data_IF_243655666008
#
_entry.id   IF_243655666008
#
_cell.length_a   1.000
_cell.length_b   1.000
_cell.length_c   1.000
_cell.angle_alpha   90.00
_cell.angle_beta   90.00
_cell.angle_gamma   90.00
#
_symmetry.space_group_name_H-M   'P 1'
#
loop_
_entity.id
_entity.type
_entity.pdbx_description
1 polymer ?
#
# COMPACT_ATOMS: atom_id res chain seq x y z
N UNK A 1 -2.59 -4.10 13.50
CA UNK A 1 -3.32 -4.33 12.70
C UNK A 1 -3.66 -2.98 12.30
N UNK A 2 -4.05 -3.45 10.84
CA UNK A 2 -4.11 -1.93 9.85
C UNK A 2 -5.21 -0.99 10.18
N UNK A 3 -5.22 0.52 10.96
CA UNK A 3 -6.30 1.31 11.22
C UNK A 3 -6.91 2.72 9.95
N UNK A 4 -5.77 2.04 9.22
CA UNK A 4 -6.30 3.68 7.72
C UNK A 4 -4.72 3.73 7.11
N UNK A 5 -5.09 4.80 6.61
CA UNK A 5 -3.92 4.78 5.36
C UNK A 5 -4.51 6.01 4.50
N UNK A 6 -3.73 5.83 3.17
CA UNK A 6 -3.79 7.17 2.06
C UNK A 6 -4.88 6.32 0.97
N UNK A 7 -4.93 5.07 1.07
CA UNK A 7 -5.61 4.21 0.85
C UNK A 7 -6.88 3.26 1.34
N UNK A 8 -7.86 2.58 1.58
CA UNK A 8 -8.47 1.92 2.69
C UNK A 8 -8.63 0.63 1.70
N UNK A 9 -8.95 -0.56 2.47
CA UNK A 9 -9.62 -2.01 1.55
C UNK A 9 -10.58 -1.70 0.97
N UNK A 10 -10.98 -2.38 -0.09
CA UNK A 10 -12.35 -2.30 -1.02
C UNK A 10 -12.42 -0.52 -1.98
N UNK A 11 -11.26 0.38 -1.49
CA UNK A 11 -11.50 1.78 -2.03
C UNK A 11 -12.43 1.43 -3.64
N UNK A 12 -12.50 2.59 -4.39
CA UNK A 12 -12.63 2.38 -5.50
C UNK A 12 -12.69 3.65 -6.06
N UNK A 13 -12.37 4.60 -7.76
CA UNK A 13 -11.98 5.47 -7.60
C UNK A 13 -10.98 6.49 -7.08
N UNK A 14 -10.05 5.57 -6.92
CA UNK A 14 -8.97 6.34 -6.31
C UNK A 14 -8.50 7.28 -7.20
N UNK A 15 -7.55 8.41 -7.60
CA UNK A 15 -7.24 8.78 -8.81
C UNK A 15 -6.16 8.73 -8.06
N UNK A 16 -5.40 8.09 -9.10
CA UNK A 16 -3.68 7.77 -9.27
C UNK A 16 -3.13 8.68 -9.79
N UNK A 17 -3.25 10.45 -10.18
CA UNK A 17 -2.83 11.67 -10.52
C UNK A 17 -2.41 11.99 -9.18
N UNK A 18 -3.24 12.41 -8.20
CA UNK A 18 -2.96 12.39 -6.76
C UNK A 18 -2.14 11.89 -6.25
N UNK A 19 -2.34 10.22 -6.02
CA UNK A 19 -1.00 9.54 -5.40
C UNK A 19 0.22 9.39 -6.09
N UNK A 20 0.05 9.46 -8.02
CA UNK A 20 1.34 10.06 -8.29
C UNK A 20 2.31 11.25 -8.20
N UNK A 21 1.59 12.07 -8.13
CA UNK A 21 2.14 13.71 -7.83
C UNK A 21 2.33 13.38 -6.18
N UNK A 22 1.93 13.12 -4.91
CA UNK A 22 2.65 12.84 -3.69
C UNK A 22 3.38 11.85 -3.62
N UNK A 23 3.36 11.22 -4.12
CA UNK A 23 4.42 9.96 -4.45
C UNK A 23 4.67 8.93 -3.33
N UNK A 24 3.95 9.03 -2.50
CA UNK A 24 4.10 8.04 -1.38
C UNK A 24 2.04 7.67 -0.73
N UNK A 25 2.03 6.39 -0.05
CA UNK A 25 1.07 5.95 0.55
C UNK A 25 1.65 5.10 1.82
N UNK A 26 0.73 5.90 2.73
CA UNK A 26 0.87 5.52 3.96
C UNK A 26 -0.03 4.46 4.49
N UNK A 27 0.45 3.68 5.55
CA UNK A 27 -0.41 2.76 5.95
C UNK A 27 -0.25 3.00 7.34
N UNK A 28 -1.40 2.81 8.43
CA UNK A 28 -1.21 3.30 9.85
C UNK A 28 -1.55 2.02 10.26
N UNK A 29 -0.51 1.57 11.38
CA UNK A 29 -0.87 0.48 12.22
C UNK A 29 -1.13 1.15 13.54
N UNK A 30 -2.03 -0.03 13.94
CA UNK A 30 -2.50 0.01 15.64
C UNK A 30 -1.42 0.12 16.66
N UNK A 31 -0.37 -0.52 16.43
CA UNK A 31 0.91 -0.83 16.80
C UNK A 31 2.24 -0.92 16.64
N UNK A 32 3.33 -0.85 16.83
CA UNK A 32 4.72 -1.23 16.81
C UNK A 32 4.55 -2.29 15.66
N UNK A 33 5.35 -2.41 15.00
CA UNK A 33 5.17 -3.58 14.19
C UNK A 33 6.49 -3.04 13.37
N UNK A 34 7.18 -4.89 13.08
CA UNK A 34 8.43 -4.91 11.70
C UNK A 34 7.99 -5.65 10.77
N UNK A 35 8.76 -5.49 10.05
CA UNK A 35 8.49 -6.26 8.62
C UNK A 35 8.00 -5.63 7.30
N UNK A 36 7.66 -5.93 6.37
CA UNK A 36 7.37 -5.33 4.80
C UNK A 36 5.70 -5.43 4.53
N UNK A 37 6.19 -5.02 3.21
CA UNK A 37 4.79 -4.42 2.52
C UNK A 37 5.63 -4.02 1.09
N UNK A 38 4.62 -4.45 0.04
CA UNK A 38 4.94 -3.94 -1.48
C UNK A 38 3.74 -3.56 -1.93
N UNK A 39 3.56 -2.97 -3.00
CA UNK A 39 2.62 -2.45 -3.66
C UNK A 39 2.53 -3.64 -4.95
N UNK A 40 1.55 -4.69 -5.28
CA UNK A 40 1.00 -5.08 -6.34
C UNK A 40 0.28 -5.34 -7.32
N UNK A 41 -0.12 -5.77 -8.23
CA UNK A 41 -0.74 -5.80 -9.27
C UNK A 41 -1.80 -6.92 -8.14
N UNK A 42 -3.22 -7.11 -8.82
CA UNK A 42 -4.26 -7.94 -8.21
C UNK A 42 -3.75 -9.83 -8.56
N UNK A 43 -2.87 -9.49 -9.95
CA UNK A 43 -1.87 -10.84 -10.21
C UNK A 43 -0.60 -11.73 -9.01
N UNK A 44 -0.42 -10.69 -8.49
CA UNK A 44 0.67 -10.06 -7.27
C UNK A 44 1.97 -10.06 -7.99
N UNK A 45 1.96 -9.15 -8.57
CA UNK A 45 2.97 -8.99 -9.65
C UNK A 45 3.65 -7.56 -9.10
N UNK A 46 5.13 -7.40 -8.38
CA UNK A 46 5.75 -6.48 -8.14
C UNK A 46 5.20 -5.15 -8.95
N UNK A 47 5.08 -4.40 -8.33
CA UNK A 47 4.61 -3.07 -8.48
C UNK A 47 5.89 -1.73 -9.44
N UNK A 48 6.53 -2.07 -8.31
CA UNK A 48 8.21 -1.81 -8.26
C UNK A 48 7.98 -0.46 -7.35
N UNK A 49 7.13 -0.33 -6.31
CA UNK A 49 7.14 1.07 -5.20
C UNK A 49 7.68 0.52 -4.19
N UNK A 50 8.80 1.41 -3.37
CA UNK A 50 9.88 0.68 -2.26
C UNK A 50 8.92 0.53 -0.86
N UNK A 51 8.78 -0.21 -0.65
CA UNK A 51 8.30 -0.56 0.87
C UNK A 51 8.93 -0.39 2.29
N UNK A 52 8.83 0.30 3.22
CA UNK A 52 9.08 0.48 4.62
C UNK A 52 8.02 -0.15 5.77
N UNK A 53 8.69 -0.41 6.36
CA UNK A 53 7.94 -0.88 7.67
C UNK A 53 8.46 0.32 9.09
N UNK A 54 7.91 0.97 9.79
CA UNK A 54 8.45 1.24 11.34
C UNK A 54 7.94 2.24 12.04
N UNK A 55 8.13 1.65 13.17
CA UNK A 55 7.40 1.93 14.76
C UNK A 55 5.33 1.47 14.24
N UNK A 56 4.54 2.56 14.13
CA UNK A 56 3.37 2.29 13.73
C UNK A 56 2.92 2.77 12.13
N UNK A 57 4.06 2.82 10.76
CA UNK A 57 4.07 3.27 10.26
C UNK A 57 4.24 2.48 9.17
N UNK A 58 3.84 2.20 7.88
CA UNK A 58 4.15 1.51 6.60
C UNK A 58 4.05 2.31 5.88
N UNK A 59 5.25 2.66 4.72
CA UNK A 59 5.28 3.55 3.87
C UNK A 59 6.04 3.04 2.35
N UNK A 60 4.81 3.42 1.37
CA UNK A 60 5.14 2.87 -0.35
C UNK A 60 5.62 4.21 -0.59
N UNK A 61 7.25 4.38 -1.02
CA UNK A 61 7.39 5.36 -2.13
C UNK A 61 7.52 5.34 -3.69
N UNK A 62 6.82 5.71 -4.18
CA UNK A 62 7.15 6.01 -5.93
C UNK A 62 8.46 6.23 -6.34
N UNK A 63 8.81 5.01 -7.28
CA UNK A 63 10.16 4.87 -7.69
C UNK A 63 9.55 5.57 -9.18
N UNK A 64 10.46 6.27 -9.68
CA UNK A 64 10.59 7.19 -11.28
C UNK A 64 9.89 6.03 -12.14
N UNK A 65 8.80 5.77 -12.85
CA UNK A 65 8.63 5.32 -14.24
C UNK A 65 7.86 4.25 -13.46
N UNK A 66 7.39 4.36 -12.62
CA UNK A 66 6.33 2.97 -12.21
C UNK A 66 5.27 3.70 -11.09
N UNK A 67 4.60 4.77 -12.55
CA UNK A 67 4.06 5.44 -11.75
C UNK A 67 2.19 4.40 -11.89
N UNK A 68 1.34 4.43 -10.50
CA UNK A 68 -0.23 3.94 -10.85
C UNK A 68 -0.67 4.74 -12.17
N UNK A 69 -1.44 3.61 -12.75
CA UNK A 69 -1.91 3.68 -13.83
C UNK A 69 -3.75 4.02 -13.45
N UNK A 70 -4.46 4.78 -14.31
CA UNK A 70 -6.12 4.33 -14.29
C UNK A 70 -6.90 3.07 -14.91
N UNK A 71 -7.82 2.93 -14.01
CA UNK A 71 -8.78 1.49 -14.23
C UNK A 71 -7.90 0.38 -13.74
N UNK A 72 -7.20 0.16 -12.83
CA UNK A 72 -6.36 -1.11 -12.59
C UNK A 72 -6.74 -1.29 -11.02
N UNK A 73 -6.66 -2.52 -10.26
CA UNK A 73 -6.84 -3.06 -9.40
C UNK A 73 -5.33 -3.26 -8.68
N UNK A 74 -5.34 -3.00 -7.73
CA UNK A 74 -3.68 -2.59 -6.86
C UNK A 74 -3.98 -3.45 -5.75
N UNK A 75 -2.98 -3.80 -4.63
CA UNK A 75 -2.84 -4.97 -3.45
C UNK A 75 -1.56 -4.29 -2.88
N UNK A 76 -1.50 -3.74 -1.69
CA UNK A 76 -1.06 -3.47 -0.40
C UNK A 76 -0.78 -5.08 -0.27
N UNK A 77 0.42 -5.83 -0.16
CA UNK A 77 0.31 -6.88 0.53
C UNK A 77 2.02 -6.80 1.53
N UNK A 78 1.85 -7.78 1.91
CA UNK A 78 3.14 -8.12 3.32
C UNK A 78 2.63 -8.32 4.10
N UNK A 79 3.78 -8.68 4.87
CA UNK A 79 4.03 -9.69 6.19
C UNK A 79 4.51 -8.77 7.43
N UNK A 80 3.56 -7.67 8.54
CA UNK A 80 4.16 -7.57 9.73
C UNK A 80 4.46 -8.59 11.12
N UNK A 81 5.13 -8.28 11.91
CA UNK A 81 4.80 -8.66 13.34
C UNK A 81 4.97 -7.90 14.37
N UNK A 82 4.38 -8.04 15.62
CA UNK A 82 4.43 -7.48 16.50
C UNK A 82 5.58 -7.70 17.32
N UNK A 83 5.66 -6.77 18.57
CA UNK A 83 6.63 -7.17 19.75
C UNK A 83 6.72 -7.97 20.26
N UNK A 84 5.14 -8.89 20.48
CA UNK A 84 5.13 -10.18 21.34
C UNK A 84 5.72 -11.39 20.09
N UNK A 85 5.71 -11.36 18.88
CA UNK A 85 6.06 -11.90 17.88
C UNK A 85 5.04 -12.75 17.24
N UNK A 86 3.23 -12.21 17.27
CA UNK A 86 2.62 -12.18 16.25
C UNK A 86 2.37 -11.90 14.88
N UNK A 87 2.16 -12.50 13.90
CA UNK A 87 2.55 -12.30 12.56
C UNK A 87 1.28 -12.26 11.90
N UNK A 88 0.92 -11.30 11.42
CA UNK A 88 -0.04 -10.46 10.28
C UNK A 88 -0.14 -10.12 9.01
N UNK A 89 -0.56 -10.99 8.33
CA UNK A 89 -0.68 -10.85 7.04
C UNK A 89 -1.33 -9.08 6.34
N UNK A 90 -0.65 -8.44 5.55
CA UNK A 90 -1.29 -7.07 5.24
C UNK A 90 -2.07 -7.25 3.58
N UNK A 91 -3.22 -6.93 3.45
CA UNK A 91 -3.92 -7.10 2.20
C UNK A 91 -4.77 -6.44 2.39
N UNK A 92 -4.50 -4.67 1.49
CA UNK A 92 -5.60 -3.81 1.28
C UNK A 92 -5.35 -3.77 0.13
N UNK A 93 -6.68 -4.37 -0.88
CA UNK A 93 -7.54 -3.94 -2.09
C UNK A 93 -7.89 -2.52 -2.65
N UNK A 94 -7.32 -1.78 -3.51
CA UNK A 94 -8.10 -1.11 -4.04
C UNK A 94 -7.61 -0.77 -6.04
N UNK A 95 -8.90 0.01 -6.65
CA UNK A 95 -8.84 0.49 -8.05
C UNK A 95 -9.35 1.85 -8.20
N UNK A 96 -7.86 2.40 -9.09
CA UNK A 96 -8.22 3.72 -9.49
C UNK A 96 -8.82 3.56 -10.40
N UNK A 97 -9.44 5.04 -10.35
CA UNK A 97 -10.42 5.88 -11.40
C UNK A 97 -10.41 5.23 -12.97
N UNK A 98 -11.46 5.82 -13.78
CA UNK A 98 -11.42 6.03 -14.78
C UNK A 98 -10.76 7.16 -15.37
N UNK A 99 -10.38 6.65 -16.49
CA UNK A 99 -9.73 7.96 -17.51
C UNK A 99 -11.00 8.80 -17.62
N UNK A 100 -10.88 10.12 -17.70
CA UNK A 100 -12.23 11.25 -17.76
C UNK A 100 -12.21 11.31 -19.43
#
# INVERSE_FOLDING_TARGET
MVTGGTVNDGDRDVDPAAINSDGIIEITFSEEVTGHIALQTEGGDDVGWLGKVEGTKGTLELVKGRELVNETVYVIAGKVSDAAGNSFDVSITFVTKGKE
#
